data_IF_727832436167
#
_entry.id   IF_727832436167
#
_cell.length_a   1.000
_cell.length_b   1.000
_cell.length_c   1.000
_cell.angle_alpha   90.00
_cell.angle_beta   90.00
_cell.angle_gamma   90.00
#
_symmetry.space_group_name_H-M   'P 1'
#
loop_
_entity.id
_entity.type
_entity.pdbx_description
1 polymer ?
#
# COMPACT_ATOMS: atom_id res chain seq x y z
N UNK A 1 7.95 8.50 5.02
CA UNK A 1 8.82 7.93 5.42
C UNK A 1 9.12 6.56 5.76
N UNK A 2 10.13 6.02 5.21
CA UNK A 2 10.58 4.49 5.60
C UNK A 2 11.36 4.05 6.74
N UNK A 3 11.25 3.26 8.00
CA UNK A 3 11.98 3.03 8.98
C UNK A 3 12.08 1.58 8.92
N UNK A 4 13.65 1.34 9.62
CA UNK A 4 13.82 0.14 9.84
C UNK A 4 13.41 -0.25 10.98
N UNK A 5 13.51 -1.92 11.64
CA UNK A 5 12.90 -2.31 12.86
C UNK A 5 13.51 -1.71 14.05
N UNK A 6 14.65 -0.77 14.17
CA UNK A 6 15.12 -0.09 15.41
C UNK A 6 14.27 1.42 15.43
N UNK A 7 13.31 1.48 14.46
CA UNK A 7 12.62 3.18 14.39
C UNK A 7 13.58 4.20 13.51
N UNK A 8 14.97 3.56 13.28
CA UNK A 8 15.95 4.73 12.72
C UNK A 8 15.37 4.91 11.09
N UNK A 9 14.93 6.18 10.34
CA UNK A 9 14.67 6.54 9.14
C UNK A 9 15.43 6.10 8.05
N UNK A 10 15.25 5.25 7.11
CA UNK A 10 15.60 5.14 5.79
C UNK A 10 16.27 5.93 5.04
N UNK A 11 14.32 6.22 4.36
CA UNK A 11 14.19 6.70 3.37
C UNK A 11 13.27 7.59 3.67
N UNK A 12 12.67 8.96 3.00
CA UNK A 12 11.67 9.56 3.46
C UNK A 12 11.12 10.21 1.95
N UNK A 13 10.29 10.40 1.21
CA UNK A 13 9.41 10.53 -0.19
C UNK A 13 8.44 11.33 0.12
N UNK A 14 8.26 12.29 -0.20
CA UNK A 14 6.93 13.49 -0.43
C UNK A 14 6.56 13.70 -1.99
N UNK A 15 5.52 13.38 -2.79
CA UNK A 15 5.44 13.47 -3.85
C UNK A 15 4.03 14.83 -4.35
N UNK A 16 4.26 15.79 -4.39
CA UNK A 16 3.21 16.58 -5.20
C UNK A 16 2.52 15.84 -6.13
N UNK A 17 1.54 15.50 -5.97
CA UNK A 17 0.46 15.58 -6.98
C UNK A 17 -0.94 16.04 -7.68
N UNK A 18 -0.59 16.69 -8.52
CA UNK A 18 -2.24 17.51 -9.05
C UNK A 18 -3.58 16.62 -9.28
N UNK A 19 -4.44 16.90 -9.03
CA UNK A 19 -5.81 16.44 -9.38
C UNK A 19 -6.57 15.34 -8.69
N UNK A 20 -5.56 15.74 -7.17
CA UNK A 20 -5.92 14.55 -6.28
C UNK A 20 -7.50 14.89 -6.11
N UNK A 21 -8.59 13.67 -6.40
CA UNK A 21 -9.47 13.62 -6.60
C UNK A 21 -10.45 13.65 -4.68
N UNK A 22 -9.73 12.81 -4.27
CA UNK A 22 -10.03 12.75 -2.43
C UNK A 22 -8.77 12.55 -1.73
N UNK A 23 -8.74 12.63 -0.49
CA UNK A 23 -8.49 12.51 0.49
C UNK A 23 -7.73 10.80 0.14
N UNK A 24 -8.84 10.41 0.24
CA UNK A 24 -8.41 8.54 -0.24
C UNK A 24 -7.57 8.10 -1.18
N UNK A 25 -7.82 8.97 -2.36
CA UNK A 25 -6.62 8.94 -3.13
C UNK A 25 -5.54 9.27 -3.38
N UNK A 26 -5.42 10.65 -2.21
CA UNK A 26 -3.68 10.77 -1.88
C UNK A 26 -3.15 9.50 -1.43
N UNK A 27 -4.09 9.23 -0.20
CA UNK A 27 -3.36 7.77 0.32
C UNK A 27 -3.24 6.67 -0.10
N UNK A 28 -4.09 6.13 -1.33
CA UNK A 28 -3.73 5.48 -2.12
C UNK A 28 -2.74 5.49 -3.01
N UNK A 29 -2.50 6.40 -3.52
CA UNK A 29 -1.01 7.01 -4.13
C UNK A 29 -0.01 6.96 -3.74
N UNK A 30 -0.27 7.04 -1.97
CA UNK A 30 0.95 7.23 -0.86
C UNK A 30 1.26 5.90 -0.61
N UNK A 31 0.47 5.11 -0.88
CA UNK A 31 1.18 3.64 -0.51
C UNK A 31 1.64 2.87 -1.68
N UNK A 32 1.10 3.14 -2.74
CA UNK A 32 1.28 2.92 -3.95
C UNK A 32 3.07 3.32 -4.06
N UNK A 33 3.39 4.26 -3.72
CA UNK A 33 4.95 5.04 -3.61
C UNK A 33 5.68 4.43 -2.70
N UNK A 34 5.29 3.79 -1.49
CA UNK A 34 5.83 3.28 -0.39
C UNK A 34 6.35 1.73 -0.57
N UNK A 35 5.06 0.99 -1.56
CA UNK A 35 5.41 -0.30 -2.02
C UNK A 35 6.09 -0.15 -3.12
N UNK A 36 6.42 0.84 -3.81
CA UNK A 36 7.39 1.10 -4.73
C UNK A 36 9.12 1.24 -4.32
N UNK A 37 8.85 2.25 -3.62
CA UNK A 37 10.24 2.36 -2.54
C UNK A 37 10.70 1.24 -1.62
N UNK A 38 9.77 0.53 -1.56
CA UNK A 38 10.19 -0.78 -0.63
C UNK A 38 10.99 -1.65 -1.77
N UNK A 39 10.33 -2.09 -2.50
CA UNK A 39 11.04 -2.80 -4.11
C UNK A 39 11.99 -2.45 -4.25
N UNK A 40 12.47 -0.87 -4.57
CA UNK A 40 13.61 -0.05 -5.20
C UNK A 40 14.51 -0.54 -3.67
N UNK A 41 14.30 -0.38 -2.58
CA UNK A 41 15.19 -0.58 -1.50
C UNK A 41 15.67 -2.12 -1.40
N UNK A 42 15.05 -3.19 -2.41
CA UNK A 42 15.19 -4.80 -2.48
C UNK A 42 15.06 -5.52 -0.97
N UNK A 43 13.83 -4.17 -0.16
CA UNK A 43 13.09 -5.04 0.78
C UNK A 43 12.16 -6.28 0.69
N UNK A 44 12.62 -7.23 1.63
CA UNK A 44 11.86 -8.50 1.26
C UNK A 44 10.20 -8.59 1.90
N UNK A 45 10.06 -7.81 2.81
CA UNK A 45 8.87 -7.07 3.89
C UNK A 45 8.86 -5.97 3.76
N UNK A 46 7.68 -5.18 3.55
CA UNK A 46 7.55 -3.93 3.90
C UNK A 46 6.03 -4.02 4.77
N UNK A 47 6.05 -3.12 5.59
CA UNK A 47 4.82 -2.85 6.62
C UNK A 47 4.93 -1.28 6.33
N UNK A 48 3.52 -1.07 5.28
CA UNK A 48 2.90 0.22 5.46
C UNK A 48 1.97 0.86 6.24
N UNK A 49 1.85 1.73 7.28
CA UNK A 49 1.40 3.12 8.13
C UNK A 49 0.75 3.93 7.90
N UNK A 50 -0.61 4.19 8.12
CA UNK A 50 -1.28 4.85 7.38
C UNK A 50 -2.72 4.89 8.03
N UNK A 51 -3.60 6.75 7.60
CA UNK A 51 -4.89 6.68 8.19
C UNK A 51 -5.81 5.81 7.57
N UNK A 52 -5.46 5.52 6.69
CA UNK A 52 -6.69 4.87 5.18
C UNK A 52 -6.30 3.79 4.78
N UNK A 53 -5.38 2.91 5.63
CA UNK A 53 -5.06 1.68 5.57
C UNK A 53 -6.37 0.73 5.88
N UNK A 54 -7.31 0.95 6.33
CA UNK A 54 -8.43 0.60 6.59
C UNK A 54 -9.27 -0.24 4.95
N UNK A 55 -8.98 0.99 3.81
CA UNK A 55 -9.82 0.83 2.50
C UNK A 55 -8.91 -0.27 1.93
N UNK A 56 -7.40 0.66 2.26
CA UNK A 56 -6.12 -0.78 0.89
C UNK A 56 -6.51 -2.25 1.69
N UNK A 57 -6.86 -2.77 2.87
CA UNK A 57 -7.05 -4.12 3.33
C UNK A 57 -8.04 -4.31 2.44
N UNK A 58 -9.34 -3.81 2.55
CA UNK A 58 -10.89 -4.16 1.96
C UNK A 58 -10.27 -4.22 0.37
N UNK A 59 -9.61 -3.94 -0.28
CA UNK A 59 -9.17 -4.12 -1.59
C UNK A 59 -8.24 -5.45 -1.72
N UNK A 60 -7.61 -5.62 -1.03
CA UNK A 60 -6.44 -6.97 -0.51
C UNK A 60 -7.32 -8.11 -0.41
N UNK A 61 -8.61 -7.83 0.86
CA UNK A 61 -9.37 -8.68 0.85
C UNK A 61 -10.51 -9.49 0.11
N UNK A 62 -10.85 -8.20 -1.28
CA UNK A 62 -11.43 -8.27 -2.32
C UNK A 62 -10.88 -9.04 -3.49
N UNK A 63 -9.63 -9.14 -3.83
CA UNK A 63 -8.52 -9.68 -4.45
C UNK A 63 -9.11 -11.26 -4.24
N UNK A 64 -8.72 -11.71 -2.68
CA UNK A 64 -8.54 -12.77 -2.36
C UNK A 64 -9.86 -13.80 -2.43
N UNK A 65 -11.36 -12.92 -2.65
CA UNK A 65 -12.32 -13.89 -2.37
C UNK A 65 -12.68 -14.07 -4.15
N UNK A 66 -12.08 -13.62 -4.88
CA UNK A 66 -12.56 -13.50 -6.20
C UNK A 66 -11.75 -14.98 -6.88
N UNK A 67 -11.17 -15.35 -6.29
CA UNK A 67 -9.92 -16.49 -6.72
C UNK A 67 -10.92 -18.00 -6.32
N UNK A 68 -12.25 -17.79 -5.01
CA UNK A 68 -12.80 -19.35 -4.70
C UNK A 68 -13.81 -19.12 -5.22
N UNK A 69 -14.41 -18.32 -5.97
CA UNK A 69 -15.89 -18.58 -6.78
C UNK A 69 -16.00 -18.89 -8.22
N UNK A 70 -14.77 -19.58 -8.41
CA UNK A 70 -14.45 -20.36 -9.71
C UNK A 70 -14.34 -21.90 -9.52
N UNK A 71 -14.64 -22.50 -8.51
CA UNK A 71 -14.49 -23.92 -8.68
C UNK A 71 -15.78 -24.17 -7.59
N UNK A 72 -16.57 -23.96 -7.76
CA UNK A 72 -17.94 -24.64 -7.27
C UNK A 72 -19.28 -24.28 -8.38
N UNK A 73 -19.48 -25.15 -9.19
CA UNK A 73 -20.93 -25.27 -9.69
C UNK A 73 -20.97 -26.56 -10.73
N UNK A 74 -21.29 -27.12 -10.44
CA UNK A 74 -22.16 -28.64 -11.10
C UNK A 74 -21.16 -29.36 -12.52
#
# INVERSE_FOLDING_TARGET
IARNDRGEVLASQATLEEAIASPFFAEACACTRAVRLGIQMGARKVEIEGDALWILRTLADKERGSLTEGLGGT
#
